data_IF_077234390176
#
_entry.id   IF_077234390176
#
_cell.length_a   1.000
_cell.length_b   1.000
_cell.length_c   1.000
_cell.angle_alpha   90.00
_cell.angle_beta   90.00
_cell.angle_gamma   90.00
#
_symmetry.space_group_name_H-M   'P 1'
#
loop_
_entity.id
_entity.type
_entity.pdbx_description
1 polymer ?
#
# COMPACT_ATOMS: atom_id res chain seq x y z
N UNK A 1 -5.73 -13.82 12.85
CA UNK A 1 -4.66 -12.86 12.81
C UNK A 1 -4.60 -11.54 12.94
N UNK A 2 -4.02 -10.65 12.78
CA UNK A 2 -3.60 -9.32 13.17
C UNK A 2 -3.09 -8.65 12.11
N UNK A 3 -3.08 -7.41 11.20
CA UNK A 3 -1.64 -7.25 10.25
C UNK A 3 -0.67 -7.31 11.21
N UNK A 4 -0.89 -6.43 12.37
CA UNK A 4 1.15 -6.36 12.72
C UNK A 4 1.46 -7.50 13.08
N UNK A 5 1.02 -8.77 13.81
CA UNK A 5 1.54 -9.95 13.59
C UNK A 5 1.81 -10.29 12.46
N UNK A 6 1.24 -10.23 11.38
CA UNK A 6 2.04 -10.51 10.23
C UNK A 6 2.83 -10.00 9.69
N UNK A 7 3.72 -8.72 10.32
CA UNK A 7 4.51 -8.07 10.01
C UNK A 7 5.67 -8.12 11.20
N UNK A 8 5.59 -9.28 12.21
CA UNK A 8 6.31 -9.72 13.35
C UNK A 8 7.41 -10.72 12.58
N UNK A 9 7.49 -10.99 11.23
CA UNK A 9 8.95 -11.91 10.93
C UNK A 9 10.19 -10.97 10.80
N UNK A 10 10.98 -12.12 10.87
CA UNK A 10 12.36 -11.09 10.74
C UNK A 10 12.85 -10.18 9.55
N UNK A 11 13.25 -9.21 9.43
CA UNK A 11 13.43 -8.80 8.36
C UNK A 11 14.45 -9.26 7.02
N UNK A 12 15.03 -9.68 7.71
CA UNK A 12 15.76 -10.10 6.62
C UNK A 12 15.08 -11.60 5.64
N UNK A 13 14.22 -12.15 6.69
CA UNK A 13 13.22 -13.16 5.68
C UNK A 13 12.25 -11.90 4.87
N UNK A 14 12.06 -10.78 4.91
CA UNK A 14 11.05 -9.92 4.01
C UNK A 14 12.42 -9.36 3.28
N UNK A 15 13.67 -9.41 3.44
CA UNK A 15 13.93 -8.54 2.07
C UNK A 15 14.18 -9.80 1.09
N UNK A 16 14.39 -11.28 1.71
CA UNK A 16 14.51 -11.99 0.82
C UNK A 16 13.18 -11.96 -0.42
N UNK A 17 11.78 -11.87 0.53
CA UNK A 17 10.84 -11.88 -0.26
C UNK A 17 10.49 -10.95 -0.99
N UNK A 18 10.73 -9.55 -0.60
CA UNK A 18 10.27 -8.06 -1.39
C UNK A 18 11.50 -7.42 -1.96
N UNK A 19 12.59 -8.03 -1.57
CA UNK A 19 14.12 -7.35 -2.05
C UNK A 19 14.13 -6.49 -0.92
N UNK A 20 15.56 -5.55 -1.53
CA UNK A 20 16.02 -4.57 -0.41
C UNK A 20 15.13 -3.33 -0.04
N UNK A 21 14.48 -2.63 -0.70
CA UNK A 21 13.85 -1.68 -1.02
C UNK A 21 12.55 -1.92 0.02
N UNK A 22 12.18 -3.42 0.52
CA UNK A 22 10.85 -3.99 1.22
C UNK A 22 9.62 -3.35 0.76
N UNK A 23 9.13 -3.15 -0.40
CA UNK A 23 8.10 -2.81 -1.32
C UNK A 23 7.32 -4.10 -1.15
N UNK A 24 6.31 -3.60 -0.17
CA UNK A 24 5.02 -4.50 -0.21
C UNK A 24 3.52 -4.23 -0.61
N UNK A 25 3.85 -4.07 -2.25
CA UNK A 25 3.03 -3.83 -2.84
C UNK A 25 2.99 -4.58 -4.52
N UNK A 26 1.54 -4.09 -5.19
CA UNK A 26 1.41 -4.65 -6.59
C UNK A 26 2.55 -3.78 -7.33
N UNK A 27 3.62 -4.82 -8.26
CA UNK A 27 4.45 -3.95 -9.11
C UNK A 27 3.69 -2.81 -10.41
N UNK A 28 4.30 -2.66 -11.19
CA UNK A 28 4.31 -2.06 -12.39
C UNK A 28 5.62 -2.34 -13.20
N UNK A 29 4.86 -2.22 -14.65
CA UNK A 29 5.99 -2.69 -15.98
C UNK A 29 7.08 -3.77 -15.88
N UNK A 30 7.71 -3.60 -16.52
CA UNK A 30 9.09 -4.40 -16.73
C UNK A 30 10.34 -3.77 -15.86
N UNK A 31 11.28 -4.86 -15.21
CA UNK A 31 12.09 -4.37 -14.38
C UNK A 31 12.13 -4.59 -13.01
N UNK A 32 12.20 -2.99 -12.21
CA UNK A 32 12.28 -3.10 -11.20
C UNK A 32 10.97 -2.97 -10.94
N UNK A 33 9.59 -3.62 -10.50
CA UNK A 33 8.35 -3.17 -11.25
C UNK A 33 7.93 -2.48 -9.96
N UNK A 34 8.30 -3.15 -8.55
CA UNK A 34 8.29 -2.31 -7.42
C UNK A 34 8.42 -0.87 -7.21
N UNK A 35 9.87 -0.56 -7.88
CA UNK A 35 10.33 0.83 -8.00
C UNK A 35 9.76 1.58 -9.07
N UNK A 36 9.19 0.96 -10.43
CA UNK A 36 8.37 1.69 -10.98
C UNK A 36 6.71 2.14 -10.51
N UNK A 37 6.81 0.91 -9.68
CA UNK A 37 4.83 1.48 -9.02
C UNK A 37 5.14 2.76 -8.51
N UNK A 38 6.24 2.88 -7.67
CA UNK A 38 6.60 4.32 -6.79
C UNK A 38 6.87 5.50 -7.70
N UNK A 39 7.58 5.48 -8.84
CA UNK A 39 8.12 6.28 -10.35
C UNK A 39 6.81 6.65 -10.43
N UNK A 40 5.55 5.94 -11.02
CA UNK A 40 4.60 5.99 -11.55
C UNK A 40 3.74 7.76 -11.27
N UNK A 41 4.10 7.55 -9.63
CA UNK A 41 3.33 8.59 -8.58
C UNK A 41 4.37 9.93 -8.69
N UNK A 42 5.61 9.78 -9.47
CA UNK A 42 5.86 11.03 -9.37
C UNK A 42 5.27 12.22 -10.01
N UNK A 43 4.51 12.15 -11.36
CA UNK A 43 4.53 12.98 -11.84
C UNK A 43 2.93 13.20 -10.79
N UNK A 44 2.05 12.86 -10.46
CA UNK A 44 0.95 13.24 -9.32
C UNK A 44 1.80 14.03 -8.37
N UNK A 45 2.52 13.84 -7.49
CA UNK A 45 3.53 14.54 -6.09
C UNK A 45 4.32 15.54 -6.38
N UNK A 46 4.72 15.50 -7.22
CA UNK A 46 5.67 16.97 -7.54
C UNK A 46 7.32 16.41 -6.62
N UNK A 47 8.12 17.48 -7.14
CA UNK A 47 9.49 17.33 -6.44
C UNK A 47 9.30 18.31 -5.01
N UNK A 48 10.01 18.15 -3.79
CA UNK A 48 10.38 19.08 -2.97
C UNK A 48 9.08 19.55 -2.13
N UNK A 49 8.04 18.32 -2.04
CA UNK A 49 7.16 18.11 -1.63
C UNK A 49 7.01 17.51 0.19
N UNK A 50 6.65 18.43 1.25
CA UNK A 50 5.86 17.63 2.43
C UNK A 50 4.60 16.82 2.12
N UNK A 51 5.46 15.17 2.70
CA UNK A 51 4.66 14.06 2.25
C UNK A 51 4.09 13.46 3.56
N UNK A 52 2.93 12.88 3.35
CA UNK A 52 1.71 11.91 4.26
C UNK A 52 2.09 10.62 3.77
N UNK A 53 2.42 9.63 4.26
CA UNK A 53 2.74 8.56 3.86
C UNK A 53 1.99 7.58 4.42
N UNK A 54 0.46 7.29 4.25
CA UNK A 54 -0.70 6.58 5.07
C UNK A 54 -0.33 5.56 5.25
N UNK A 55 -0.05 4.45 5.90
CA UNK A 55 -0.02 3.39 6.22
C UNK A 55 1.78 3.00 5.68
N UNK A 56 2.63 3.59 5.97
CA UNK A 56 3.71 3.71 4.77
C UNK A 56 4.46 2.02 5.22
N UNK A 57 3.97 1.30 5.52
CA UNK A 57 4.87 -0.30 5.72
C UNK A 57 5.86 -0.17 6.37
N UNK A 58 6.92 -0.66 5.34
CA UNK A 58 8.74 -0.97 6.02
C UNK A 58 9.17 0.70 5.58
N UNK A 59 8.33 1.60 5.06
CA UNK A 59 9.13 2.84 4.26
C UNK A 59 9.58 2.70 3.27
N UNK A 60 9.57 1.46 2.44
CA UNK A 60 10.19 1.39 0.63
C UNK A 60 9.39 3.01 0.09
N UNK A 61 8.33 3.03 -0.28
CA UNK A 61 7.79 4.01 -0.59
C UNK A 61 8.43 5.53 -0.36
N UNK A 62 8.54 5.91 1.14
CA UNK A 62 8.87 7.08 1.62
C UNK A 62 10.80 7.31 0.87
N UNK A 63 11.22 5.93 1.28
CA UNK A 63 12.90 6.45 0.74
C UNK A 63 12.81 6.52 -0.48
N UNK A 64 11.96 5.81 -1.32
CA UNK A 64 12.48 6.01 -2.53
C UNK A 64 11.96 7.70 -2.80
N UNK A 65 10.50 8.25 -2.55
CA UNK A 65 10.21 9.81 -2.80
C UNK A 65 11.22 10.67 -2.32
N UNK A 66 11.79 10.35 -0.98
CA UNK A 66 12.90 11.15 -0.92
C UNK A 66 13.95 11.17 -1.19
N UNK A 67 14.66 10.34 -1.64
CA UNK A 67 15.73 10.29 -2.92
C UNK A 67 15.69 10.59 -4.15
N UNK A 68 14.78 10.28 -4.71
CA UNK A 68 14.27 10.71 -6.13
C UNK A 68 13.45 11.98 -6.47
N UNK A 69 12.47 12.26 -5.44
CA UNK A 69 11.66 13.49 -5.32
C UNK A 69 12.06 14.61 -4.43
N UNK A 70 13.16 14.27 -3.42
CA UNK A 70 13.48 15.16 -2.17
C UNK A 70 12.56 15.99 -1.31
N UNK A 71 11.50 14.76 -1.19
CA UNK A 71 10.03 14.98 -0.27
C UNK A 71 10.83 14.88 1.00
N UNK A 72 10.12 15.63 1.83
CA UNK A 72 10.19 15.74 2.85
C UNK A 72 8.81 14.45 3.48
N UNK A 73 9.31 13.43 3.95
CA UNK A 73 7.94 12.32 4.36
C UNK A 73 8.04 11.88 5.74
N UNK A 74 6.58 12.04 6.09
CA UNK A 74 6.46 11.38 7.85
C UNK A 74 5.40 10.33 7.14
N UNK A 75 5.84 8.89 7.53
CA UNK A 75 5.07 7.49 7.61
C UNK A 75 4.20 7.50 8.67
N UNK A 76 3.23 6.44 8.42
CA UNK A 76 1.90 6.56 9.65
C UNK A 76 2.40 4.88 9.72
N UNK A 77 2.50 3.93 10.76
CA UNK A 77 2.82 3.08 10.59
C UNK A 77 1.86 2.35 12.44
N UNK A 78 1.12 1.11 11.98
CA UNK A 78 1.24 0.66 13.66
C UNK A 78 1.63 -0.80 14.14
N UNK A 79 2.53 -1.11 13.24
CA UNK A 79 3.74 -1.93 13.36
C UNK A 79 4.45 -1.65 14.10
N UNK A 80 4.87 -1.85 15.37
CA UNK A 80 6.31 -1.37 16.12
C UNK A 80 7.61 -2.13 15.05
N UNK A 81 7.38 -2.77 14.89
CA UNK A 81 8.92 -3.73 14.06
C UNK A 81 9.09 -2.60 12.96
N UNK A 82 7.95 -2.35 12.00
CA UNK A 82 8.29 -1.65 11.21
C UNK A 82 8.27 -0.51 11.62
N UNK A 83 8.03 0.37 12.52
CA UNK A 83 8.23 1.37 13.15
C UNK A 83 10.09 1.57 13.42
N UNK A 84 10.78 0.58 14.81
CA UNK A 84 12.19 0.29 14.52
C UNK A 84 12.42 0.34 13.49
N UNK A 85 12.56 -0.74 12.35
CA UNK A 85 13.29 -0.89 11.38
C UNK A 85 13.33 0.80 10.79
N UNK A 86 12.30 1.71 10.38
CA UNK A 86 12.70 2.49 9.90
C UNK A 86 13.08 4.05 10.67
N UNK A 87 13.01 4.12 12.26
CA UNK A 87 13.94 4.60 12.69
C UNK A 87 15.23 4.52 12.64
N UNK A 88 15.82 3.12 12.46
CA UNK A 88 17.05 2.75 12.67
C UNK A 88 17.56 2.64 10.99
N UNK A 89 17.18 2.70 9.66
CA UNK A 89 17.62 2.39 8.96
C UNK A 89 16.93 2.89 7.75
N UNK A 90 16.27 4.17 7.92
CA UNK A 90 15.72 5.15 6.98
C UNK A 90 15.33 6.39 7.76
N UNK A 91 16.32 7.66 6.39
CA UNK A 91 16.11 8.85 7.34
C UNK A 91 15.06 9.37 7.07
N UNK A 92 13.95 9.39 7.46
CA UNK A 92 12.51 9.63 7.30
C UNK A 92 11.88 9.57 8.79
N UNK A 93 10.67 10.77 8.88
CA UNK A 93 10.20 10.81 9.94
C UNK A 93 9.00 9.67 9.84
N UNK A 94 9.00 9.32 11.05
CA UNK A 94 7.69 7.72 11.12
C UNK A 94 6.96 8.08 12.38
N UNK A 95 5.68 7.83 12.69
CA UNK A 95 4.62 7.91 14.14
C UNK A 95 4.39 6.43 13.71
N UNK A 96 4.61 5.41 15.09
CA UNK A 96 3.66 4.51 15.80
C UNK A 96 2.44 5.08 16.20
N UNK A 97 1.38 4.63 15.34
CA UNK A 97 0.00 5.08 15.88
C UNK A 97 -0.82 4.55 14.68
N UNK A 98 -1.93 3.70 14.52
CA UNK A 98 -2.93 3.29 14.09
C UNK A 98 -3.57 4.85 13.53
N UNK A 99 -3.16 4.49 12.49
CA UNK A 99 -4.21 5.77 10.87
C UNK A 99 -5.18 5.98 11.64
N UNK A 100 -6.39 4.58 11.61
CA UNK A 100 -7.48 5.76 12.40
C UNK A 100 -7.80 6.41 13.73
N UNK A 101 -6.79 6.59 14.36
CA UNK A 101 -6.67 7.63 15.54
C UNK A 101 -5.45 8.50 15.43
N UNK A 102 -4.81 8.58 14.25
CA UNK A 102 -4.00 9.60 13.66
C UNK A 102 -4.75 10.81 13.05
N UNK A 103 -4.39 12.05 13.98
CA UNK A 103 -5.03 13.34 13.21
C UNK A 103 -3.69 14.19 13.32
N UNK A 104 -3.64 14.97 11.73
CA UNK A 104 -2.61 15.56 11.87
C UNK A 104 -2.26 17.13 12.90
N UNK A 105 -1.09 17.32 13.06
CA UNK A 105 -1.00 18.68 13.70
C UNK A 105 -0.27 19.24 12.43
N UNK A 106 0.32 18.78 11.96
CA UNK A 106 1.43 19.52 10.37
C UNK A 106 0.34 19.67 8.83
N UNK A 107 0.53 20.31 8.22
CA UNK A 107 0.15 20.60 6.78
C UNK A 107 0.90 19.86 5.81
N UNK A 108 0.61 19.05 5.07
CA UNK A 108 0.97 18.33 3.82
C UNK A 108 0.44 19.03 2.41
N UNK A 109 1.52 18.70 1.83
CA UNK A 109 1.35 19.03 0.23
C UNK A 109 0.90 17.79 -0.14
N UNK A 110 0.70 16.53 0.24
CA UNK A 110 0.37 15.72 -0.59
C UNK A 110 0.16 14.99 0.74
N UNK A 111 -1.06 13.53 0.59
CA UNK A 111 -0.85 12.18 1.41
C UNK A 111 -1.09 11.44 0.27
N UNK A 112 -0.80 10.06 1.11
CA UNK A 112 -0.52 8.80 -0.15
C UNK A 112 -1.10 7.97 0.62
N UNK A 113 -1.78 6.73 -0.10
CA UNK A 113 -2.22 5.64 0.18
C UNK A 113 -1.78 4.85 -1.27
N UNK A 114 -0.77 3.77 -0.53
CA UNK A 114 -0.18 2.84 -1.21
C UNK A 114 -0.35 1.58 -0.60
N UNK A 115 -1.28 0.92 -1.33
CA UNK A 115 -2.63 -0.40 -1.13
C UNK A 115 -2.59 -0.50 0.56
N UNK A 116 -3.05 0.57 1.16
CA UNK A 116 -2.47 0.83 2.61
C UNK A 116 -4.38 0.87 3.42
N UNK A 117 -4.95 1.78 2.07
CA UNK A 117 -6.51 2.08 2.68
C UNK A 117 -7.40 1.34 2.43
N UNK A 118 -6.97 -0.23 1.98
CA UNK A 118 -7.78 -1.28 1.97
C UNK A 118 -8.12 -1.89 3.57
N UNK A 119 -6.87 -1.52 4.52
CA UNK A 119 -6.88 -2.46 5.18
C UNK A 119 -7.10 -1.59 6.47
N UNK A 120 -8.01 -0.35 6.28
CA UNK A 120 -8.24 0.50 7.63
C UNK A 120 -9.77 -0.24 7.97
N UNK A 121 -9.97 -0.13 9.28
CA UNK A 121 -11.31 -0.65 9.72
C UNK A 121 -12.19 0.56 9.83
N UNK A 122 -11.65 2.36 9.80
CA UNK A 122 -12.95 3.14 9.52
C UNK A 122 -12.20 3.82 8.42
N UNK A 123 -12.15 3.85 6.98
CA UNK A 123 -11.36 4.60 6.01
C UNK A 123 -12.06 6.27 6.27
N UNK A 124 -13.35 5.97 6.29
CA UNK A 124 -14.18 7.66 6.26
C UNK A 124 -13.49 8.49 7.36
N UNK A 125 -13.19 7.92 8.53
CA UNK A 125 -12.93 8.64 9.92
C UNK A 125 -11.53 9.04 9.28
N UNK A 126 -10.55 8.24 8.39
CA UNK A 126 -9.21 8.46 8.57
C UNK A 126 -9.35 9.54 7.46
N UNK A 127 -10.02 9.29 6.12
CA UNK A 127 -9.87 10.28 5.39
C UNK A 127 -10.33 11.89 5.84
N UNK A 128 -11.68 11.84 6.91
CA UNK A 128 -11.83 13.12 7.44
C UNK A 128 -10.97 13.44 8.53
N UNK A 129 -10.42 13.38 8.68
CA UNK A 129 -8.95 13.35 9.86
C UNK A 129 -7.93 13.88 9.30
N UNK A 130 -7.52 13.44 7.73
CA UNK A 130 -6.07 13.97 6.99
C UNK A 130 -7.09 15.36 6.13
N UNK A 131 -8.17 14.98 5.67
CA UNK A 131 -8.54 16.18 4.65
C UNK A 131 -8.55 17.26 4.85
N UNK A 132 -8.16 17.95 6.06
CA UNK A 132 -8.08 19.36 6.14
C UNK A 132 -6.46 19.06 6.62
N UNK A 133 -5.95 18.55 6.69
CA UNK A 133 -3.99 18.64 7.08
C UNK A 133 -3.77 18.59 5.19
N UNK A 134 -4.37 18.60 4.06
CA UNK A 134 -3.68 18.11 2.60
C UNK A 134 -5.09 18.36 1.50
N UNK A 135 -4.40 19.36 0.84
CA UNK A 135 -5.52 19.57 -0.47
C UNK A 135 -5.09 18.66 -2.08
N UNK A 136 -4.40 18.13 -1.12
CA UNK A 136 -4.23 16.66 -2.45
C UNK A 136 -4.03 15.08 -1.86
N UNK A 137 -4.63 14.49 -2.08
CA UNK A 137 -4.72 13.04 -1.78
C UNK A 137 -4.39 11.77 -2.78
N UNK A 138 -3.32 11.33 -2.85
CA UNK A 138 -2.74 10.05 -3.56
C UNK A 138 -3.36 8.58 -3.14
N UNK A 139 -4.02 7.92 -4.10
CA UNK A 139 -4.17 6.58 -3.95
C UNK A 139 -3.81 5.77 -5.00
N UNK A 140 -3.00 4.49 -4.72
CA UNK A 140 -3.27 3.55 -5.12
C UNK A 140 -3.47 2.32 -4.48
N UNK A 141 -4.73 2.06 -4.87
CA UNK A 141 -5.38 0.95 -4.27
C UNK A 141 -6.37 0.40 -4.81
N UNK A 142 -6.77 -1.15 -4.26
CA UNK A 142 -7.52 -1.83 -4.64
C UNK A 142 -8.81 -1.16 -4.79
N UNK A 143 -9.82 -1.99 -5.13
CA UNK A 143 -11.22 -1.90 -5.83
C UNK A 143 -11.91 -2.78 -6.17
N UNK A 144 -13.06 -3.03 -5.57
CA UNK A 144 -14.22 -3.66 -6.64
C UNK A 144 -14.57 -3.48 -7.60
N UNK A 145 -14.70 -4.14 -8.89
CA UNK A 145 -15.06 -3.77 -10.54
C UNK A 145 -16.35 -4.51 -10.56
N UNK A 146 -17.03 -5.08 -10.05
CA UNK A 146 -18.12 -5.66 -9.74
C UNK A 146 -19.09 -5.73 -8.20
N UNK A 147 -20.29 -6.27 -8.35
CA UNK A 147 -20.69 -6.05 -7.09
C UNK A 147 -21.00 -7.19 -6.20
N UNK A 148 -20.16 -8.22 -6.70
CA UNK A 148 -19.97 -9.52 -5.91
C UNK A 148 -18.40 -9.66 -5.32
N UNK A 149 -18.62 -9.72 -4.13
CA UNK A 149 -17.17 -9.41 -3.33
C UNK A 149 -16.90 -10.53 -3.02
N UNK A 150 -15.40 -10.70 -3.29
CA UNK A 150 -14.80 -11.85 -3.69
C UNK A 150 -14.07 -12.70 -2.10
N UNK A 151 -15.11 -12.62 -1.60
CA UNK A 151 -14.51 -13.06 0.13
C UNK A 151 -13.29 -14.16 -0.03
N UNK A 152 -13.40 -14.80 -0.53
CA UNK A 152 -12.33 -16.62 -0.44
C UNK A 152 -10.56 -15.76 -0.83
N UNK A 153 -10.60 -14.77 -1.33
CA UNK A 153 -9.43 -14.09 -1.25
C UNK A 153 -9.21 -12.72 -1.00
N UNK A 154 -9.83 -12.11 -0.60
CA UNK A 154 -10.10 -10.67 0.55
C UNK A 154 -10.08 -10.81 1.56
N UNK A 155 -10.47 -12.04 2.38
CA UNK A 155 -9.80 -12.31 3.47
C UNK A 155 -8.69 -12.56 3.81
N UNK A 156 -8.33 -13.14 2.83
CA UNK A 156 -7.08 -13.91 3.00
C UNK A 156 -6.24 -12.57 3.42
N UNK A 157 -5.98 -11.87 2.74
CA UNK A 157 -5.26 -10.34 2.14
C UNK A 157 -5.61 -9.40 3.76
N UNK A 158 -6.83 -9.76 4.27
CA UNK A 158 -7.43 -8.69 5.43
C UNK A 158 -7.69 -7.57 4.83
N UNK A 159 -8.45 -7.17 3.42
CA UNK A 159 -8.45 -6.12 2.90
C UNK A 159 -10.38 -5.83 3.05
N UNK A 160 -10.81 -4.41 3.09
CA UNK A 160 -11.80 -3.90 2.88
C UNK A 160 -11.61 -3.31 1.61
N UNK A 161 -12.67 -3.99 0.92
CA UNK A 161 -12.64 -3.20 -0.80
C UNK A 161 -13.88 -2.79 -0.57
N UNK A 162 -14.07 -1.41 -1.43
CA UNK A 162 -14.96 -0.39 -1.36
C UNK A 162 -14.48 -0.29 -3.07
N UNK A 163 -16.42 0.37 -3.50
CA UNK A 163 -16.23 0.60 -5.13
C UNK A 163 -15.46 2.07 -5.25
N UNK A 164 -15.29 1.86 -6.60
CA UNK A 164 -14.95 3.32 -7.02
C UNK A 164 -15.57 4.38 -6.70
N UNK A 165 -16.84 4.00 -7.23
CA UNK A 165 -17.88 5.41 -7.03
C UNK A 165 -18.05 5.82 -5.52
N UNK A 166 -17.90 4.32 -4.74
CA UNK A 166 -18.09 5.13 -3.16
C UNK A 166 -16.76 6.07 -2.47
N UNK A 167 -15.89 5.73 -2.95
CA UNK A 167 -14.93 6.25 -2.78
C UNK A 167 -14.48 7.65 -3.35
N UNK A 168 -14.73 7.86 -4.33
CA UNK A 168 -15.42 9.32 -5.13
C UNK A 168 -16.32 10.03 -4.94
N UNK A 169 -17.82 9.25 -4.09
CA UNK A 169 -18.51 10.43 -3.64
C UNK A 169 -18.02 10.48 -2.14
N UNK A 170 -17.28 9.59 -1.63
CA UNK A 170 -16.77 10.00 0.20
C UNK A 170 -15.54 11.46 -0.08
N UNK A 171 -14.95 11.35 -0.86
CA UNK A 171 -13.87 11.86 -1.20
C UNK A 171 -14.90 13.58 -1.65
N UNK A 172 -15.48 13.55 -2.47
CA UNK A 172 -16.71 14.59 -2.71
C UNK A 172 -17.03 15.33 -1.58
N UNK A 173 -17.32 14.89 -0.76
CA UNK A 173 -18.28 15.29 0.46
C UNK A 173 -17.11 15.72 1.70
N UNK A 174 -15.70 15.55 1.08
CA UNK A 174 -14.96 16.17 1.65
C UNK A 174 -14.20 17.37 1.27
N UNK A 175 -15.00 17.61 -0.06
CA UNK A 175 -14.65 18.93 -1.24
C UNK A 175 -13.41 18.43 -1.64
N UNK A 176 -12.97 17.38 -2.04
CA UNK A 176 -11.90 16.76 -3.18
C UNK A 176 -12.93 16.46 -4.46
N UNK A 177 -12.18 16.70 -5.79
CA UNK A 177 -12.66 16.27 -6.55
C UNK A 177 -11.19 15.03 -7.39
N UNK A 178 -11.69 14.19 -8.03
CA UNK A 178 -10.87 13.50 -8.85
C UNK A 178 -10.51 13.81 -10.09
N UNK A 179 -9.46 14.45 -9.71
CA UNK A 179 -8.31 14.76 -11.13
C UNK A 179 -7.33 13.75 -12.36
N UNK A 180 -7.69 12.72 -11.36
CA UNK A 180 -7.20 11.12 -12.35
C UNK A 180 -7.09 10.21 -11.94
N UNK A 181 -7.70 9.55 -12.60
CA UNK A 181 -8.20 7.92 -12.43
C UNK A 181 -7.54 7.26 -13.40
N UNK A 182 -6.76 6.03 -13.28
CA UNK A 182 -6.07 5.20 -13.95
C UNK A 182 -5.78 3.73 -13.10
N UNK A 183 -6.70 2.39 -14.27
CA UNK A 183 -6.42 1.54 -13.46
C UNK A 183 -5.03 0.30 -13.97
N UNK A 184 -4.93 -0.47 -13.27
CA UNK A 184 -3.52 -1.10 -13.65
C UNK A 184 -3.32 -2.44 -13.29
N UNK A 185 -4.07 -3.23 -12.70
CA UNK A 185 -4.45 -4.25 -12.39
C UNK A 185 -3.75 -5.48 -13.18
N UNK A 186 -4.90 -5.35 -14.22
CA UNK A 186 -4.76 -6.56 -15.63
C UNK A 186 -3.07 -6.81 -16.08
N UNK A 187 -2.07 -6.03 -15.89
CA UNK A 187 -1.21 -6.10 -16.10
C UNK A 187 -0.02 -5.98 -14.95
N UNK A 188 -0.41 -5.81 -14.24
CA UNK A 188 0.56 -6.00 -13.02
C UNK A 188 0.37 -7.34 -11.88
N UNK A 189 -0.29 -7.74 -11.57
CA UNK A 189 -0.64 -8.72 -10.83
C UNK A 189 -0.22 -9.96 -10.56
N UNK A 190 -0.27 -10.43 -11.80
CA UNK A 190 0.82 -11.64 -12.19
C UNK A 190 2.45 -11.47 -11.79
N UNK A 191 2.65 -10.86 -12.35
CA UNK A 191 4.87 -10.67 -12.53
C UNK A 191 4.78 -9.98 -10.71
N UNK A 192 3.95 -9.92 -10.16
CA UNK A 192 3.76 -9.86 -8.41
C UNK A 192 3.86 -11.10 -7.64
N UNK A 193 2.82 -11.42 -8.26
CA UNK A 193 2.57 -12.53 -7.36
C UNK A 193 3.48 -14.04 -7.88
N UNK A 194 4.01 -13.86 -9.05
CA UNK A 194 5.44 -14.79 -9.74
C UNK A 194 6.52 -14.86 -8.94
N UNK A 195 6.75 -13.43 -8.88
CA UNK A 195 8.01 -13.05 -8.21
C UNK A 195 8.17 -12.89 -7.01
N UNK A 196 6.74 -13.06 -5.61
CA UNK A 196 6.63 -13.28 -4.26
C UNK A 196 7.04 -14.67 -3.94
N UNK A 197 6.34 -15.50 -5.03
CA UNK A 197 5.96 -16.93 -4.81
C UNK A 197 7.12 -16.99 -5.22
N UNK A 198 7.81 -17.33 -6.19
CA UNK A 198 9.40 -17.53 -6.54
C UNK A 198 10.27 -17.20 -5.15
N UNK A 199 10.25 -16.34 -4.52
CA UNK A 199 10.90 -15.65 -3.77
C UNK A 199 10.93 -16.87 -2.05
N UNK A 200 9.63 -17.26 -1.97
CA UNK A 200 8.99 -17.74 -1.01
C UNK A 200 9.81 -19.03 -0.65
N UNK A 201 9.55 -19.84 -2.11
CA UNK A 201 10.04 -20.62 -2.46
C UNK A 201 11.62 -21.23 -2.15
N UNK A 202 12.38 -19.87 -2.24
CA UNK A 202 14.24 -20.24 -1.99
C UNK A 202 14.12 -20.24 -0.59
N UNK A 203 13.10 -19.88 0.38
CA UNK A 203 13.09 -19.93 1.52
C UNK A 203 13.48 -21.16 1.89
N UNK A 204 14.48 -21.29 3.37
CA UNK A 204 14.79 -22.56 3.77
C UNK A 204 13.69 -23.15 4.58
N UNK A 205 13.67 -24.06 5.20
CA UNK A 205 12.34 -24.97 5.85
C UNK A 205 12.59 -23.92 7.15
N UNK A 206 13.02 -23.85 8.21
CA UNK A 206 13.39 -22.39 8.93
C UNK A 206 13.07 -21.67 9.46
N UNK A 207 13.13 -20.86 7.88
CA UNK A 207 12.41 -19.53 7.42
C UNK A 207 11.18 -19.16 7.40
N UNK A 208 10.53 -20.47 6.86
CA UNK A 208 9.11 -20.66 6.76
C UNK A 208 7.91 -20.46 8.24
N UNK A 209 8.22 -19.60 8.40
CA UNK A 209 7.08 -19.41 10.12
C UNK A 209 5.86 -19.63 8.95
N UNK A 210 4.65 -19.77 10.38
CA UNK A 210 3.03 -19.77 10.23
C UNK A 210 2.49 -18.72 9.18
N UNK A 211 3.22 -17.70 9.19
CA UNK A 211 2.84 -16.41 8.55
C UNK A 211 3.35 -16.81 7.76
N UNK A 212 4.86 -17.16 6.91
CA UNK A 212 5.49 -17.01 6.04
C UNK A 212 4.19 -17.73 5.09
N UNK A 213 4.04 -19.03 5.84
CA UNK A 213 3.88 -20.41 4.80
C UNK A 213 1.74 -20.11 4.54
N UNK A 214 1.62 -19.05 5.25
CA UNK A 214 0.02 -18.67 5.02
C UNK A 214 0.56 -17.66 3.76
N UNK A 215 1.43 -16.80 4.02
CA UNK A 215 1.39 -15.98 2.47
C UNK A 215 1.92 -16.67 0.87
N UNK A 216 2.87 -17.76 1.45
CA UNK A 216 2.98 -18.79 0.11
C UNK A 216 1.30 -19.53 -0.36
N UNK A 217 0.62 -19.82 1.16
CA UNK A 217 -0.48 -20.18 0.39
C UNK A 217 -1.45 -19.49 -0.11
N UNK A 218 -1.41 -18.31 0.46
CA UNK A 218 -2.59 -17.00 -0.21
C UNK A 218 -2.10 -16.34 -1.69
N UNK A 219 -0.60 -16.67 -2.00
CA UNK A 219 0.05 -16.05 -3.01
C UNK A 219 -0.32 -17.44 -4.18
N UNK A 220 -0.25 -18.55 -3.75
CA UNK A 220 -0.31 -19.84 -4.32
C UNK A 220 -1.94 -19.94 -5.11
N UNK A 221 -3.13 -19.69 -4.35
CA UNK A 221 -4.29 -19.34 -4.48
C UNK A 221 -4.62 -18.47 -5.57
N UNK A 222 -4.37 -17.02 -5.44
CA UNK A 222 -4.43 -15.72 -6.17
C UNK A 222 -4.06 -16.65 -7.02
N UNK A 223 -2.64 -16.99 -7.54
CA UNK A 223 -1.95 -16.85 -9.10
C UNK A 223 -3.44 -18.02 -9.57
N UNK A 224 -3.98 -19.02 -9.07
CA UNK A 224 -4.31 -20.21 -9.69
C UNK A 224 -5.67 -19.72 -9.63
N UNK A 225 -6.53 -18.48 -9.52
CA UNK A 225 -7.56 -17.63 -9.50
C UNK A 225 -7.62 -16.15 -9.99
N UNK A 226 -6.20 -16.03 -11.52
CA UNK A 226 -5.62 -14.98 -11.29
C UNK A 226 -6.73 -14.19 -12.26
N UNK A 227 -7.80 -15.06 -13.07
CA UNK A 227 -8.90 -14.93 -14.05
C UNK A 227 -9.98 -13.77 -13.42
N UNK A 228 -10.68 -14.77 -12.23
CA UNK A 228 -11.24 -14.52 -11.22
C UNK A 228 -11.40 -13.44 -10.36
N UNK A 229 -10.14 -13.27 -10.06
CA UNK A 229 -9.58 -11.80 -9.56
C UNK A 229 -9.18 -10.65 -10.60
N UNK A 230 -8.87 -11.00 -11.27
CA UNK A 230 -9.22 -9.85 -12.28
C UNK A 230 -10.42 -9.19 -12.79
N UNK A 231 -11.56 -10.07 -12.75
CA UNK A 231 -12.43 -9.70 -13.16
C UNK A 231 -13.54 -9.39 -12.12
N UNK A 232 -13.16 -9.52 -10.80
CA UNK A 232 -13.91 -9.32 -9.71
C UNK A 232 -12.97 -7.81 -9.08
N UNK A 233 -11.51 -7.63 -8.95
CA UNK A 233 -11.03 -6.63 -8.49
C UNK A 233 -9.89 -5.84 -9.19
N UNK A 234 -9.93 -4.51 -9.04
CA UNK A 234 -8.97 -3.70 -9.86
C UNK A 234 -7.96 -2.71 -8.94
N UNK A 235 -6.91 -2.63 -9.17
CA UNK A 235 -5.73 -2.19 -8.68
C UNK A 235 -5.99 -0.57 -9.49
N UNK A 236 -6.05 0.77 -8.92
CA UNK A 236 -6.08 1.77 -9.69
C UNK A 236 -5.25 3.04 -8.77
N UNK A 237 -4.85 4.09 -9.85
CA UNK A 237 -4.31 5.33 -9.54
C UNK A 237 -5.44 6.27 -9.34
N UNK A 238 -5.97 6.88 -8.02
CA UNK A 238 -6.86 8.04 -7.96
C UNK A 238 -5.92 8.80 -7.14
N UNK A 239 -6.43 10.08 -8.30
CA UNK A 239 -5.80 11.66 -7.57
C UNK A 239 -6.88 12.48 -7.38
N UNK A 240 -6.79 12.94 -6.13
CA UNK A 240 -8.11 13.99 -5.79
C UNK A 240 -7.50 15.28 -5.47
N UNK A 241 -7.90 16.41 -5.86
CA UNK A 241 -7.69 17.68 -5.24
C UNK A 241 -8.94 18.62 -4.62
N UNK A 242 -8.74 19.53 -4.18
CA UNK A 242 -9.93 21.10 -3.67
C UNK A 242 -9.31 22.17 -4.31
#
# INVERSE_FOLDING_TARGET
>A
MNLPEFYSESIDVWKKILGNDLHYHVGWGEGDIFYNAIQHLYQFIGENKKLLDCGCGWGGSGKVLKRDMNCEVTGITNSPVQYDYIKNNISMNVNLIDLCNYIPEDKFDVAIFVESYCHLSNAGKVLYNISDATNKIIFREYHLKTNQYPKSYVDRWFMNLYRKDELISLMEQLDFKVTHLEEHYDYALEPTLDLWYNNIRKLKREEKTKHIRTLEASTRFLRNHIDEALETVGLSTFVFEK
#
